data_IF_362881903757
#
_entry.id   IF_362881903757
#
_cell.length_a   1.000
_cell.length_b   1.000
_cell.length_c   1.000
_cell.angle_alpha   90.00
_cell.angle_beta   90.00
_cell.angle_gamma   90.00
#
_symmetry.space_group_name_H-M   'P 1'
#
loop_
_entity.id
_entity.type
_entity.pdbx_description
1 polymer ?
#
# COMPACT_ATOMS: atom_id res chain seq x y z
N UNK A 1 -26.77 4.11 -5.05
CA UNK A 1 -25.81 4.53 -3.73
C UNK A 1 -25.14 2.91 -3.80
N UNK A 2 -25.81 2.08 -3.51
CA UNK A 2 -25.42 0.78 -3.17
C UNK A 2 -24.32 0.00 -4.20
N UNK A 3 -24.47 0.41 -5.26
CA UNK A 3 -23.46 0.26 -5.79
C UNK A 3 -22.10 0.56 -6.23
N UNK A 4 -21.88 1.83 -5.06
CA UNK A 4 -20.78 2.52 -5.21
C UNK A 4 -19.75 2.46 -3.93
N UNK A 5 -20.59 1.67 -2.62
CA UNK A 5 -19.70 1.70 -1.39
C UNK A 5 -19.24 0.31 -1.15
N UNK A 6 -19.65 -0.85 -2.56
CA UNK A 6 -19.14 -2.32 -2.19
C UNK A 6 -17.50 -1.82 -3.39
N UNK A 7 -17.29 -1.68 -3.99
CA UNK A 7 -15.98 -1.24 -4.60
C UNK A 7 -14.82 -0.13 -3.30
N UNK A 8 -15.54 0.55 -3.12
CA UNK A 8 -14.90 1.56 -2.23
C UNK A 8 -13.68 0.35 -0.38
N UNK A 9 -15.36 -0.48 -0.47
CA UNK A 9 -14.69 -1.09 0.86
C UNK A 9 -13.61 -2.36 0.54
N UNK A 10 -14.14 -2.82 -0.97
CA UNK A 10 -12.98 -3.84 -1.35
C UNK A 10 -11.45 -3.01 -1.49
N UNK A 11 -11.15 -1.77 -2.21
CA UNK A 11 -9.97 -1.22 -2.43
C UNK A 11 -9.46 -0.87 -0.96
N UNK A 12 -10.22 -0.42 -0.40
CA UNK A 12 -9.89 0.32 0.97
C UNK A 12 -8.93 -1.05 2.01
N UNK A 13 -9.73 -2.03 1.99
CA UNK A 13 -9.01 -3.60 2.47
C UNK A 13 -8.20 -3.80 2.26
N UNK A 14 -7.90 -4.11 0.69
CA UNK A 14 -7.15 -3.90 -0.49
C UNK A 14 -5.75 -2.93 0.00
N UNK A 15 -6.00 -1.83 0.22
CA UNK A 15 -4.80 -1.03 0.50
C UNK A 15 -4.24 -1.39 1.79
N UNK A 16 -5.51 -1.42 2.94
CA UNK A 16 -4.56 -1.39 3.96
C UNK A 16 -3.78 -3.14 4.03
N UNK A 17 -4.34 -3.92 4.05
CA UNK A 17 -3.33 -5.10 3.18
C UNK A 17 -1.75 -4.56 2.41
N UNK A 18 -1.59 -4.12 1.89
CA UNK A 18 -0.53 -3.48 0.86
C UNK A 18 0.09 -2.84 1.65
N UNK A 19 -0.60 -1.62 2.40
CA UNK A 19 0.53 -0.91 2.98
C UNK A 19 1.12 -1.49 4.85
N UNK A 20 0.07 -2.46 5.11
CA UNK A 20 0.50 -3.60 6.57
C UNK A 20 1.67 -3.63 5.63
N UNK A 21 1.79 -4.41 4.85
CA UNK A 21 2.82 -5.52 4.18
C UNK A 21 4.42 -4.62 3.88
N UNK A 22 4.08 -3.68 3.13
CA UNK A 22 4.81 -2.48 2.96
C UNK A 22 5.54 -2.21 4.53
N UNK A 23 4.93 -1.57 5.40
CA UNK A 23 5.78 -1.48 6.88
C UNK A 23 6.19 -2.70 7.50
N UNK A 24 5.67 -3.80 7.23
CA UNK A 24 6.63 -5.12 7.51
C UNK A 24 7.82 -5.56 7.02
N UNK A 25 7.64 -4.83 5.81
CA UNK A 25 9.15 -4.87 4.38
C UNK A 25 10.31 -4.37 5.19
N UNK A 26 9.63 -3.02 5.60
CA UNK A 26 10.40 -1.74 5.83
C UNK A 26 10.86 -1.95 7.23
N UNK A 27 10.51 -2.98 8.10
CA UNK A 27 10.54 -3.18 9.63
C UNK A 27 12.04 -4.00 9.28
N UNK A 28 11.93 -5.34 8.12
CA UNK A 28 12.57 -5.80 7.82
C UNK A 28 14.04 -5.60 7.54
N UNK A 29 13.75 -4.67 6.60
CA UNK A 29 14.92 -4.40 6.04
C UNK A 29 15.73 -2.65 6.87
N UNK A 30 15.38 -2.44 7.67
CA UNK A 30 15.85 -1.48 7.96
C UNK A 30 16.60 -2.36 9.45
N UNK A 31 16.55 -3.81 9.53
CA UNK A 31 17.10 -4.58 10.85
C UNK A 31 17.88 -5.61 10.17
N UNK A 32 17.82 -5.84 9.04
CA UNK A 32 18.33 -6.31 8.03
C UNK A 32 18.80 -5.73 6.43
N UNK A 33 19.54 -4.98 6.28
CA UNK A 33 20.04 -4.32 5.13
C UNK A 33 20.33 -5.30 4.13
N UNK A 34 19.50 -5.63 2.71
CA UNK A 34 19.64 -5.75 1.76
C UNK A 34 20.80 -5.42 0.94
N UNK A 35 22.46 -6.01 1.08
CA UNK A 35 23.19 -5.29 0.85
C UNK A 35 24.18 -6.02 -1.10
N UNK A 36 23.80 -7.39 -0.60
CA UNK A 36 23.78 -7.85 -2.00
C UNK A 36 22.60 -9.04 -2.42
N UNK A 37 23.14 -9.90 -3.37
CA UNK A 37 22.89 -10.99 -3.50
C UNK A 37 23.33 -11.95 -2.58
N UNK A 38 24.34 -11.81 -2.04
CA UNK A 38 24.72 -12.89 -0.89
C UNK A 38 24.06 -13.31 0.21
N UNK A 39 23.70 -11.53 0.51
CA UNK A 39 22.58 -12.18 1.84
C UNK A 39 21.21 -12.16 1.29
N UNK A 40 20.80 -12.10 0.40
CA UNK A 40 19.51 -12.24 -0.09
C UNK A 40 18.59 -13.57 0.51
N UNK A 41 19.08 -14.54 0.62
CA UNK A 41 18.60 -15.80 1.47
C UNK A 41 18.65 -15.33 3.10
N UNK A 42 18.92 -14.43 3.39
CA UNK A 42 19.16 -14.07 5.05
C UNK A 42 17.82 -13.45 5.20
N UNK A 43 18.12 -12.44 4.02
CA UNK A 43 16.87 -11.25 4.35
C UNK A 43 15.37 -11.83 3.92
N UNK A 44 15.15 -13.05 2.72
CA UNK A 44 13.73 -13.34 2.32
C UNK A 44 13.34 -14.46 3.71
N UNK A 45 14.48 -14.97 4.43
CA UNK A 45 13.73 -15.56 5.56
C UNK A 45 13.54 -15.04 6.72
N UNK A 46 13.50 -13.53 6.39
CA UNK A 46 13.13 -12.56 7.85
C UNK A 46 11.43 -12.54 8.15
N UNK A 47 11.04 -13.08 9.10
CA UNK A 47 9.81 -12.96 9.36
C UNK A 47 8.88 -11.92 9.01
N UNK A 48 9.04 -11.00 9.09
CA UNK A 48 8.91 -9.74 8.65
C UNK A 48 8.78 -9.91 7.16
N UNK A 49 9.00 -10.29 6.20
CA UNK A 49 9.40 -10.22 5.12
C UNK A 49 8.20 -11.17 4.59
N UNK A 50 8.25 -12.60 4.87
CA UNK A 50 7.05 -13.27 4.93
C UNK A 50 6.02 -13.32 4.99
N UNK A 51 5.80 -12.60 6.53
CA UNK A 51 4.20 -11.67 7.11
C UNK A 51 4.27 -10.92 5.52
N UNK A 52 4.96 -10.30 4.70
CA UNK A 52 4.56 -9.11 3.78
C UNK A 52 4.09 -9.35 2.59
N UNK A 53 5.00 -10.69 2.55
CA UNK A 53 4.05 -11.47 1.33
C UNK A 53 3.43 -12.20 1.18
N UNK A 54 2.78 -12.82 2.50
CA UNK A 54 1.57 -13.17 2.86
C UNK A 54 0.44 -12.02 2.76
N UNK A 55 0.42 -11.08 3.38
CA UNK A 55 -0.58 -9.61 2.88
C UNK A 55 -0.32 -9.36 1.67
N UNK A 56 0.45 -9.42 1.19
CA UNK A 56 0.49 -8.95 -0.60
C UNK A 56 0.07 -10.00 -1.17
N UNK A 57 0.39 -11.50 -0.96
CA UNK A 57 -0.51 -11.92 -1.62
C UNK A 57 -2.45 -12.56 -1.70
N UNK A 58 -2.59 -12.13 -0.22
CA UNK A 58 -4.04 -11.95 0.37
C UNK A 58 -4.75 -10.60 -0.39
N UNK A 59 -3.58 -9.18 -0.43
CA UNK A 59 -4.62 -8.15 -1.10
C UNK A 59 -4.15 -8.26 -2.65
N UNK A 60 -3.27 -9.10 -3.15
CA UNK A 60 -3.75 -9.50 -4.98
C UNK A 60 -4.61 -10.27 -4.77
N UNK A 61 -4.95 -11.39 -4.41
CA UNK A 61 -6.54 -12.09 -4.29
C UNK A 61 -7.77 -11.13 -4.42
N UNK A 62 -7.98 -10.44 -3.52
CA UNK A 62 -8.78 -9.09 -3.60
C UNK A 62 -8.78 -8.46 -4.56
N UNK A 63 -7.75 -8.24 -5.31
CA UNK A 63 -7.35 -7.28 -6.29
C UNK A 63 -8.23 -7.79 -7.48
N UNK A 64 -7.86 -9.15 -7.31
CA UNK A 64 -8.53 -10.43 -8.90
C UNK A 64 -9.70 -10.38 -8.72
N UNK A 65 -10.55 -10.27 -7.53
CA UNK A 65 -11.71 -9.63 -6.93
C UNK A 65 -12.19 -8.89 -7.47
N UNK A 66 -11.64 -7.65 -7.62
CA UNK A 66 -12.41 -6.42 -7.41
C UNK A 66 -12.03 -6.15 -9.27
N UNK A 67 -11.09 -6.25 -9.95
CA UNK A 67 -11.43 -6.36 -11.03
C UNK A 67 -12.20 -7.45 -11.91
N UNK A 68 -12.27 -8.31 -11.26
CA UNK A 68 -13.66 -9.06 -12.28
C UNK A 68 -14.77 -8.90 -11.88
N UNK A 69 -14.84 -7.74 -11.47
CA UNK A 69 -16.50 -6.78 -11.05
C UNK A 69 -16.44 -5.45 -11.34
N UNK A 70 -15.59 -4.63 -11.74
CA UNK A 70 -15.39 -3.14 -11.88
C UNK A 70 -14.11 -3.10 -12.43
N UNK A 71 -14.56 -2.00 -13.48
CA UNK A 71 -13.71 -1.25 -14.03
C UNK A 71 -12.58 -0.37 -13.60
N UNK A 72 -10.91 -0.98 -13.88
CA UNK A 72 -10.08 -0.58 -13.36
C UNK A 72 -9.96 1.02 -13.26
N UNK A 73 -10.75 1.93 -14.83
CA UNK A 73 -10.40 3.42 -14.56
C UNK A 73 -11.14 3.89 -13.27
N UNK A 74 -12.00 2.81 -12.29
CA UNK A 74 -12.78 3.15 -11.15
C UNK A 74 -12.33 3.18 -10.18
N UNK A 75 -11.75 1.67 -9.99
CA UNK A 75 -10.71 1.45 -8.90
C UNK A 75 -9.32 1.76 -8.69
N UNK A 76 -9.11 1.69 -9.85
CA UNK A 76 -7.26 2.44 -9.75
C UNK A 76 -7.25 3.26 -8.76
N UNK A 77 -7.94 4.56 -9.59
CA UNK A 77 -7.88 5.63 -8.75
C UNK A 77 -8.44 5.62 -6.96
N UNK A 78 -8.97 5.09 -6.46
CA UNK A 78 -9.02 4.66 -5.32
C UNK A 78 -8.00 4.12 -4.34
N UNK A 79 -6.89 3.08 -5.43
CA UNK A 79 -5.97 3.15 -4.60
C UNK A 79 -5.17 3.86 -4.34
N UNK A 80 -5.44 5.07 -4.88
CA UNK A 80 -4.54 6.47 -4.12
C UNK A 80 -4.18 6.69 -2.87
N UNK A 81 -5.28 6.14 -1.76
CA UNK A 81 -4.66 6.20 -0.42
C UNK A 81 -4.43 5.61 0.12
N UNK A 82 -3.04 4.47 -0.70
CA UNK A 82 -2.33 3.77 -0.37
C UNK A 82 -1.14 4.59 -0.45
N UNK A 83 -0.72 6.14 -0.96
CA UNK A 83 -0.35 6.68 -0.74
C UNK A 83 -0.59 7.82 0.67
N UNK A 84 -1.33 8.06 0.74
CA UNK A 84 -2.00 8.66 2.21
C UNK A 84 -1.01 7.90 3.24
N UNK A 85 -2.10 6.36 3.19
CA UNK A 85 -1.70 5.54 4.39
C UNK A 85 -0.32 5.05 4.21
N UNK A 86 0.40 4.95 3.84
CA UNK A 86 2.23 4.81 3.51
C UNK A 86 2.82 5.87 4.07
N UNK A 87 2.58 7.03 3.84
CA UNK A 87 3.11 8.07 4.43
C UNK A 87 2.55 8.97 5.77
N UNK A 88 1.34 8.23 6.61
CA UNK A 88 1.21 8.42 7.38
C UNK A 88 1.78 7.30 8.24
N UNK A 89 1.69 6.52 8.02
CA UNK A 89 1.92 5.05 8.85
C UNK A 89 4.07 5.18 8.37
N UNK A 90 4.50 5.55 7.38
CA UNK A 90 5.99 6.23 7.83
C UNK A 90 6.27 6.95 8.85
N UNK A 91 5.95 8.11 8.45
CA UNK A 91 5.79 9.39 9.56
C UNK A 91 5.65 8.54 10.78
N UNK A 92 4.67 7.90 11.59
CA UNK A 92 4.20 7.45 12.84
C UNK A 92 4.81 6.64 13.18
N UNK A 93 5.07 5.06 12.35
CA UNK A 93 5.78 3.85 12.69
C UNK A 93 7.12 4.05 12.86
N UNK A 94 7.39 4.75 11.43
CA UNK A 94 9.05 4.24 10.74
C UNK A 94 9.66 5.78 11.16
N UNK A 95 8.99 6.42 11.71
CA UNK A 95 9.21 7.69 12.84
C UNK A 95 10.42 8.88 10.89
N UNK A 96 9.40 8.74 9.91
CA UNK A 96 10.12 8.94 8.83
C UNK A 96 10.04 10.18 8.63
N UNK A 97 11.05 11.57 8.20
CA UNK A 97 10.22 13.02 8.72
C UNK A 97 10.08 13.71 7.26
N UNK A 98 8.72 13.57 7.29
CA UNK A 98 7.85 14.26 5.24
C UNK A 98 7.84 15.85 5.61
N UNK A 99 8.36 16.53 4.73
CA UNK A 99 8.23 17.68 4.57
C UNK A 99 7.05 18.26 4.11
N UNK A 100 6.67 19.97 4.39
CA UNK A 100 5.71 20.67 3.86
C UNK A 100 5.45 20.16 2.65
N UNK A 101 6.31 20.74 1.83
CA UNK A 101 6.43 20.32 0.35
C UNK A 101 5.98 18.58 -0.44
N UNK A 102 6.45 17.62 0.54
CA UNK A 102 5.82 16.16 0.21
C UNK A 102 4.56 16.33 0.46
N UNK A 103 4.10 16.83 1.96
CA UNK A 103 2.59 16.56 2.51
C UNK A 103 1.69 17.90 1.17
N UNK A 104 2.11 18.45 0.30
CA UNK A 104 1.24 19.18 -0.62
C UNK A 104 1.24 18.56 -1.71
N UNK A 105 2.53 17.28 -2.22
CA UNK A 105 2.57 16.91 -3.07
C UNK A 105 1.51 15.53 -3.16
N UNK A 106 1.51 14.95 -1.32
CA UNK A 106 0.38 13.90 -1.75
C UNK A 106 -0.85 14.69 -1.55
N UNK A 107 -1.09 15.82 -0.81
CA UNK A 107 -2.76 16.15 -1.41
C UNK A 107 -2.85 16.10 -3.11
N UNK A 108 -2.01 17.09 -3.59
CA UNK A 108 -2.46 16.93 -5.23
C UNK A 108 -2.56 15.53 -5.30
N UNK A 109 -1.73 14.64 -5.37
CA UNK A 109 -2.05 12.82 -5.77
C UNK A 109 -3.27 12.16 -5.10
N UNK A 110 -3.77 12.76 -4.09
CA UNK A 110 -5.08 12.30 -3.64
C UNK A 110 -6.45 12.92 -4.39
N UNK A 111 -5.90 14.33 -4.49
CA UNK A 111 -7.20 15.50 -5.19
C UNK A 111 -6.98 14.87 -6.97
N UNK A 112 -6.14 14.83 -7.56
CA UNK A 112 -6.10 14.47 -8.76
C UNK A 112 -6.73 13.15 -8.87
N UNK A 113 -6.84 11.75 -7.85
CA UNK A 113 -7.26 10.65 -8.02
C UNK A 113 -8.72 10.78 -8.40
N UNK A 114 -9.10 11.75 -6.63
CA UNK A 114 -10.61 12.15 -6.27
C UNK A 114 -11.22 12.38 -7.80
N UNK A 115 -10.50 13.41 -8.47
CA UNK A 115 -11.24 13.56 -9.88
C UNK A 115 -11.12 12.70 -10.95
N UNK A 116 -10.73 11.70 -11.05
CA UNK A 116 -10.47 10.76 -12.19
C UNK A 116 -11.85 9.77 -11.55
N UNK A 117 -11.92 9.69 -9.91
CA UNK A 117 -12.77 8.87 -9.03
C UNK A 117 -14.21 9.44 -9.51
N UNK A 118 -14.86 10.71 -9.96
CA UNK A 118 -15.81 11.19 -9.95
C UNK A 118 -16.17 11.11 -11.61
#
# INVERSE_FOLDING_TARGET
MRLMTTPILIVFLNVCLLVCGQIAWKIALNRTPLTGIHNLGTVLMQPYILVGCLLYGMATLIWFYALSRFDLSRVYPLQSIAYVLGALFGWLILKETFTSSQWLGLLFVVGGAYLLAR
#
